data_IF_286557644704
#
_entry.id   IF_286557644704
#
_cell.length_a   1.000
_cell.length_b   1.000
_cell.length_c   1.000
_cell.angle_alpha   90.00
_cell.angle_beta   90.00
_cell.angle_gamma   90.00
#
_symmetry.space_group_name_H-M   'P 1'
#
loop_
_entity.id
_entity.type
_entity.pdbx_description
1 polymer ?
#
# COMPACT_ATOMS: atom_id res chain seq x y z
N UNK A 1 -49.24 34.73 7.27
CA UNK A 1 -50.05 33.79 6.95
C UNK A 1 -49.14 33.19 6.10
N UNK A 2 -48.58 33.19 5.21
CA UNK A 2 -47.92 32.23 4.07
C UNK A 2 -46.57 31.96 4.64
N UNK A 3 -45.41 32.21 5.60
CA UNK A 3 -44.68 31.86 6.23
C UNK A 3 -44.89 31.08 6.66
N UNK A 4 -45.95 30.38 7.62
CA UNK A 4 -46.04 28.89 8.06
C UNK A 4 -45.94 27.85 7.06
N UNK A 5 -47.33 28.04 5.93
CA UNK A 5 -47.24 27.50 5.17
C UNK A 5 -46.09 26.73 4.07
N UNK A 6 -45.41 27.58 3.88
CA UNK A 6 -44.17 27.53 3.29
C UNK A 6 -42.90 26.91 4.29
N UNK A 7 -42.96 26.61 5.41
CA UNK A 7 -42.13 25.75 6.63
C UNK A 7 -42.59 24.37 6.52
N UNK A 8 -44.28 24.37 6.44
CA UNK A 8 -44.96 22.89 6.45
C UNK A 8 -44.70 22.23 5.29
N UNK A 9 -44.47 22.80 4.14
CA UNK A 9 -44.32 22.22 2.82
C UNK A 9 -42.75 22.10 2.56
N UNK A 10 -41.96 23.01 3.04
CA UNK A 10 -40.60 22.62 3.16
C UNK A 10 -40.08 21.54 4.22
N UNK A 11 -40.68 21.52 5.19
CA UNK A 11 -40.77 20.28 5.96
C UNK A 11 -41.00 19.09 5.65
N UNK A 12 -42.32 18.60 4.61
CA UNK A 12 -43.00 17.56 4.03
C UNK A 12 -41.70 17.38 2.76
N UNK A 13 -41.31 18.20 2.51
CA UNK A 13 -40.29 17.71 1.05
C UNK A 13 -39.50 17.48 1.35
N UNK A 14 -38.33 18.32 2.99
CA UNK A 14 -37.28 17.65 2.95
C UNK A 14 -37.31 15.89 4.02
N UNK A 15 -38.68 15.85 4.33
CA UNK A 15 -38.81 14.25 5.21
C UNK A 15 -38.87 13.20 3.52
N UNK A 16 -40.12 13.58 2.60
CA UNK A 16 -40.17 12.75 1.78
C UNK A 16 -38.90 12.49 0.94
N UNK A 17 -37.57 13.59 0.65
CA UNK A 17 -36.16 13.31 0.20
C UNK A 17 -35.65 12.53 0.82
N UNK A 18 -35.91 12.29 2.51
CA UNK A 18 -34.87 11.87 3.00
C UNK A 18 -35.63 10.39 2.90
N UNK A 19 -36.75 9.85 2.87
CA UNK A 19 -37.47 9.14 2.91
C UNK A 19 -37.06 8.14 1.51
N UNK A 20 -36.93 9.03 0.66
CA UNK A 20 -36.70 8.46 -0.80
C UNK A 20 -35.15 7.95 -0.95
N UNK A 21 -34.18 9.06 -0.23
CA UNK A 21 -32.83 8.52 -0.28
C UNK A 21 -32.70 7.28 0.49
N UNK A 22 -33.11 7.33 1.65
CA UNK A 22 -33.49 6.01 2.40
C UNK A 22 -33.82 4.67 1.32
N UNK A 23 -34.62 4.54 0.53
CA UNK A 23 -35.09 3.47 -0.47
C UNK A 23 -33.84 3.34 -1.30
N UNK A 24 -32.58 4.06 -1.73
CA UNK A 24 -31.68 4.06 -2.51
C UNK A 24 -30.48 3.47 -1.86
N UNK A 25 -30.61 3.14 -0.79
CA UNK A 25 -29.15 3.07 0.19
C UNK A 25 -28.75 1.85 0.28
N UNK A 26 -29.57 0.45 0.12
CA UNK A 26 -29.46 -0.90 0.12
C UNK A 26 -28.74 -1.42 -0.68
N UNK A 27 -27.91 -1.00 -1.92
CA UNK A 27 -27.47 -1.72 -2.92
C UNK A 27 -26.10 -1.03 -3.02
N UNK A 28 -25.20 -1.10 -1.87
CA UNK A 28 -23.82 -1.18 -2.10
C UNK A 28 -23.37 -2.57 -2.52
N UNK A 29 -22.72 -2.83 -3.48
CA UNK A 29 -22.70 -3.82 -4.27
C UNK A 29 -21.27 -4.63 -3.56
N UNK A 30 -21.21 -5.16 -2.43
CA UNK A 30 -20.03 -6.10 -2.05
C UNK A 30 -18.75 -5.98 -2.91
N UNK A 31 -18.02 -5.23 -3.12
CA UNK A 31 -16.60 -5.14 -3.86
C UNK A 31 -16.07 -6.71 -3.86
N UNK A 32 -16.23 -7.42 -5.01
CA UNK A 32 -15.78 -8.90 -5.14
C UNK A 32 -14.05 -8.86 -4.96
N UNK A 33 -13.75 -9.66 -3.50
CA UNK A 33 -12.18 -9.56 -2.76
C UNK A 33 -11.49 -10.72 -3.09
N UNK A 34 -11.57 -10.62 -4.42
CA UNK A 34 -10.54 -12.07 -5.09
C UNK A 34 -9.14 -11.88 -3.97
N UNK A 35 -10.21 -13.09 -3.47
CA UNK A 35 -8.69 -13.54 -2.56
C UNK A 35 -7.78 -14.71 -3.43
N UNK A 36 -6.48 -14.10 -3.37
CA UNK A 36 -5.63 -14.89 -3.82
C UNK A 36 -5.90 -16.55 -3.62
N UNK A 37 -5.56 -17.37 -4.67
CA UNK A 37 -5.47 -18.97 -4.50
C UNK A 37 -3.99 -19.17 -3.72
N UNK A 38 -4.35 -20.74 -2.82
CA UNK A 38 -3.23 -21.06 -1.99
C UNK A 38 -1.98 -21.59 -3.22
N UNK A 39 -2.28 -21.60 -3.93
CA UNK A 39 -1.75 -22.28 -4.63
C UNK A 39 -0.82 -21.03 -5.57
N UNK A 40 -1.30 -19.83 -5.83
CA UNK A 40 -0.74 -18.57 -6.58
C UNK A 40 -0.06 -18.22 -5.05
N UNK A 41 -0.41 -18.07 -4.24
CA UNK A 41 0.57 -17.91 -3.11
C UNK A 41 1.57 -18.26 -2.39
N UNK A 42 1.20 -20.01 -2.68
CA UNK A 42 2.83 -20.67 -3.10
C UNK A 42 3.78 -20.25 -3.89
N UNK A 43 3.50 -20.33 -4.67
CA UNK A 43 4.22 -19.67 -6.27
C UNK A 43 4.85 -18.51 -6.03
N UNK A 44 4.14 -17.07 -5.47
CA UNK A 44 5.10 -16.47 -5.03
C UNK A 44 5.74 -16.01 -3.93
N UNK A 45 5.66 -17.18 -2.92
CA UNK A 45 6.52 -17.29 -1.86
C UNK A 45 8.21 -17.96 -2.77
N UNK A 46 7.68 -18.72 -3.43
CA UNK A 46 8.96 -19.66 -3.85
C UNK A 46 9.52 -18.36 -4.85
N UNK A 47 9.13 -17.72 -5.39
CA UNK A 47 9.97 -16.44 -6.11
C UNK A 47 10.25 -15.84 -5.69
N UNK A 48 9.73 -15.27 -4.37
CA UNK A 48 10.32 -14.11 -3.23
C UNK A 48 11.55 -15.36 -2.30
N UNK A 49 11.43 -16.53 -2.48
CA UNK A 49 12.66 -17.23 -2.19
C UNK A 49 13.53 -17.08 -3.00
N UNK A 50 13.66 -17.28 -4.13
CA UNK A 50 14.36 -17.29 -5.21
C UNK A 50 15.35 -15.91 -5.26
N UNK A 51 14.61 -14.84 -5.09
CA UNK A 51 15.15 -13.59 -5.54
C UNK A 51 15.97 -13.32 -4.04
N UNK A 52 15.46 -13.42 -3.20
CA UNK A 52 16.22 -13.70 -1.40
C UNK A 52 18.04 -14.24 -1.83
N UNK A 53 18.15 -15.81 -1.92
CA UNK A 53 18.95 -15.96 -2.61
C UNK A 53 20.25 -15.42 -3.71
N UNK A 54 19.60 -15.14 -4.53
CA UNK A 54 20.04 -14.57 -5.66
C UNK A 54 20.98 -13.40 -5.09
N UNK A 55 19.96 -12.41 -4.20
CA UNK A 55 20.71 -11.18 -3.98
C UNK A 55 21.70 -11.49 -2.43
N UNK A 56 21.22 -12.55 -2.20
CA UNK A 56 22.47 -12.90 -0.97
C UNK A 56 23.38 -13.39 -1.68
N UNK A 57 23.84 -14.05 -2.27
CA UNK A 57 25.00 -14.98 -3.10
C UNK A 57 25.15 -14.07 -4.12
N UNK A 58 24.90 -13.14 -4.72
CA UNK A 58 25.78 -11.81 -5.41
C UNK A 58 26.23 -10.84 -4.29
N UNK A 59 25.89 -10.39 -2.74
CA UNK A 59 26.50 -9.86 -1.78
C UNK A 59 27.62 -11.07 -1.42
N UNK A 60 27.33 -12.15 -1.10
CA UNK A 60 28.76 -12.99 -0.89
C UNK A 60 29.59 -13.00 -1.55
N UNK A 61 29.31 -12.75 -2.63
CA UNK A 61 30.55 -13.29 -4.41
C UNK A 61 30.74 -11.38 -4.72
N UNK A 62 30.38 -10.62 -4.59
CA UNK A 62 30.62 -9.37 -4.63
C UNK A 62 30.84 -8.42 -3.37
N UNK A 63 30.70 -7.91 -2.83
CA UNK A 63 30.17 -7.01 -1.46
C UNK A 63 30.83 -7.94 -0.18
N UNK A 64 31.02 -8.71 0.20
CA UNK A 64 31.64 -9.39 1.25
C UNK A 64 32.70 -8.97 1.62
N UNK A 65 33.44 -8.49 2.87
CA UNK A 65 32.86 -8.16 3.95
C UNK A 65 32.11 -6.84 4.00
N UNK A 66 31.81 -5.87 3.23
CA UNK A 66 31.34 -4.30 3.07
C UNK A 66 30.08 -4.32 3.39
N UNK A 67 29.30 -3.29 4.22
CA UNK A 67 28.06 -3.38 4.51
C UNK A 67 27.24 -3.18 3.39
N UNK A 68 26.87 -3.09 2.41
CA UNK A 68 25.82 -3.49 1.52
C UNK A 68 26.24 -3.50 -0.11
N UNK A 69 25.83 -4.33 -0.71
CA UNK A 69 26.00 -4.61 -1.88
C UNK A 69 25.12 -3.26 -2.83
N UNK A 70 26.42 -2.59 -3.92
CA UNK A 70 26.05 -2.00 -4.83
C UNK A 70 25.13 -2.55 -6.01
N UNK A 71 23.89 -2.83 -6.83
CA UNK A 71 23.65 -4.06 -7.60
C UNK A 71 24.11 -3.76 -9.14
N UNK A 72 24.29 -2.30 -9.44
CA UNK A 72 24.61 -2.06 -10.40
C UNK A 72 26.11 -2.06 -10.97
N UNK A 73 26.74 -1.53 -9.83
CA UNK A 73 28.82 -1.80 -10.39
C UNK A 73 28.96 -3.09 -9.74
N UNK A 74 28.08 -4.15 -9.04
CA UNK A 74 28.79 -5.36 -8.78
C UNK A 74 30.07 -5.13 -7.51
N UNK A 75 29.59 -4.09 -6.54
CA UNK A 75 30.66 -3.54 -5.60
C UNK A 75 30.54 -3.09 -4.43
N UNK A 76 31.03 -3.86 -3.03
CA UNK A 76 30.57 -3.39 -1.82
C UNK A 76 30.61 -1.72 -1.39
N UNK A 77 29.67 -1.57 -0.62
CA UNK A 77 29.78 -0.58 0.20
C UNK A 77 29.87 -0.32 1.48
N UNK A 78 30.75 0.69 1.54
CA UNK A 78 31.70 0.54 3.24
C UNK A 78 30.52 2.17 3.88
N UNK A 79 29.82 2.03 4.73
CA UNK A 79 29.62 3.38 5.56
C UNK A 79 30.54 4.11 5.88
N UNK A 80 30.51 5.60 5.49
CA UNK A 80 31.61 6.68 6.18
C UNK A 80 32.32 6.79 5.24
N UNK A 81 33.22 5.66 4.32
CA UNK A 81 33.91 6.09 2.47
C UNK A 81 33.14 6.11 2.11
N UNK A 82 32.15 5.61 1.42
CA UNK A 82 31.42 5.65 0.42
C UNK A 82 30.47 7.00 0.40
N UNK A 83 30.11 7.83 -0.31
CA UNK A 83 29.30 9.59 -0.67
C UNK A 83 28.01 9.02 0.06
N UNK A 84 27.76 9.98 1.48
CA UNK A 84 26.46 9.36 1.74
C UNK A 84 24.93 9.63 0.89
N UNK A 85 24.08 9.01 0.87
CA UNK A 85 22.97 9.30 0.50
C UNK A 85 21.87 9.70 0.91
N UNK A 86 22.27 10.68 1.94
CA UNK A 86 21.27 11.14 2.81
C UNK A 86 20.94 10.50 3.93
N UNK A 87 19.17 10.40 4.59
CA UNK A 87 18.79 10.24 5.34
C UNK A 87 18.65 9.08 5.05
N UNK A 88 18.06 8.08 3.99
CA UNK A 88 18.37 6.73 3.37
C UNK A 88 19.72 5.72 4.32
N UNK A 89 20.75 6.49 4.74
CA UNK A 89 22.31 5.79 5.57
C UNK A 89 21.95 6.13 6.76
N UNK A 90 20.70 7.04 7.10
CA UNK A 90 20.68 6.60 8.75
C UNK A 90 19.11 6.07 9.26
N UNK A 91 18.94 5.46 8.18
CA UNK A 91 17.78 4.48 8.90
C UNK A 91 18.22 3.25 9.69
N UNK A 92 19.40 2.88 10.20
CA UNK A 92 19.77 1.62 10.82
C UNK A 92 20.52 2.38 12.31
N UNK A 93 20.19 4.20 12.55
CA UNK A 93 20.89 4.86 13.18
C UNK A 93 22.11 5.09 13.27
N UNK A 94 22.90 6.18 14.07
CA UNK A 94 24.12 6.68 13.72
C UNK A 94 24.98 6.04 14.69
#
# INVERSE_FOLDING_TARGET
>A
MRTLQDRGVALVVVATVMALSSVAAEHISSVPTHNMSNKERNELKEEAREMFYHAYRAYMDKAYPADELMPLSCTGRYRGVTPSRGDLDDVLGK
#
